data_IF_661627105764
#
_entry.id   IF_661627105764
#
_cell.length_a   1.000
_cell.length_b   1.000
_cell.length_c   1.000
_cell.angle_alpha   90.00
_cell.angle_beta   90.00
_cell.angle_gamma   90.00
#
_symmetry.space_group_name_H-M   'P 1'
#
loop_
_entity.id
_entity.type
_entity.pdbx_description
1 polymer ?
#
# COMPACT_ATOMS: atom_id res chain seq x y z
N UNK A 1 -26.62 19.73 -13.72
CA UNK A 1 -25.73 19.53 -12.42
C UNK A 1 -25.52 17.83 -12.30
N UNK A 2 -24.19 17.63 -12.47
CA UNK A 2 -24.04 16.25 -11.79
C UNK A 2 -24.05 16.45 -10.34
N UNK A 3 -24.68 15.41 -10.21
CA UNK A 3 -24.25 15.17 -8.53
C UNK A 3 -23.49 14.06 -8.34
N UNK A 4 -22.29 14.34 -7.64
CA UNK A 4 -21.07 13.74 -7.72
C UNK A 4 -22.10 12.56 -6.55
N UNK A 5 -21.60 11.90 -7.12
CA UNK A 5 -22.81 9.56 -6.78
C UNK A 5 -21.60 9.62 -5.17
N UNK A 6 -22.06 9.75 -3.92
CA UNK A 6 -21.80 9.76 -3.25
C UNK A 6 -20.90 8.30 -2.82
N UNK A 7 -19.64 8.16 -2.61
CA UNK A 7 -18.97 6.69 -2.10
C UNK A 7 -19.60 5.74 -1.73
N UNK A 8 -19.70 4.77 -1.87
CA UNK A 8 -20.35 3.52 -0.92
C UNK A 8 -19.48 3.43 0.26
N UNK A 9 -18.71 3.65 0.14
CA UNK A 9 -17.53 3.13 1.91
C UNK A 9 -16.45 4.10 1.62
N UNK A 10 -16.10 4.42 2.88
CA UNK A 10 -14.65 4.94 3.20
C UNK A 10 -13.14 3.85 3.42
N UNK A 11 -12.53 3.88 2.70
CA UNK A 11 -11.26 3.05 2.69
C UNK A 11 -9.77 3.75 3.73
N UNK A 12 -9.75 3.46 4.81
CA UNK A 12 -8.56 3.67 5.51
C UNK A 12 -6.87 3.19 5.36
N UNK A 13 -5.95 4.23 4.93
CA UNK A 13 -4.59 3.56 4.71
C UNK A 13 -3.39 4.03 5.65
N UNK A 14 -3.31 3.36 5.90
CA UNK A 14 -2.13 3.79 6.77
C UNK A 14 -1.03 3.20 6.23
N UNK A 15 0.08 4.26 6.04
CA UNK A 15 1.45 3.48 5.11
C UNK A 15 2.63 4.39 5.96
N UNK A 16 3.88 4.12 5.08
CA UNK A 16 5.33 4.88 6.10
C UNK A 16 5.19 6.27 5.40
N UNK A 17 4.99 6.37 3.75
CA UNK A 17 5.38 7.58 3.26
C UNK A 17 4.52 8.23 2.35
N UNK A 18 5.18 9.38 1.33
CA UNK A 18 4.07 10.33 0.65
C UNK A 18 3.99 9.56 -0.86
N UNK A 19 4.95 8.25 -0.86
CA UNK A 19 4.87 7.59 -2.28
C UNK A 19 3.56 6.74 -2.11
N UNK A 20 3.11 6.41 -1.38
CA UNK A 20 2.16 5.52 -0.73
C UNK A 20 0.73 5.76 -0.71
N UNK A 21 1.24 7.44 0.00
CA UNK A 21 -0.64 7.93 0.54
C UNK A 21 -0.56 9.30 -0.29
N UNK A 22 0.54 9.94 -1.08
CA UNK A 22 0.18 11.25 -1.78
C UNK A 22 -0.07 12.19 -0.78
N UNK A 23 -0.97 13.02 -0.63
CA UNK A 23 -1.15 14.24 0.20
C UNK A 23 -1.68 13.61 1.85
N UNK A 24 -2.33 12.65 1.84
CA UNK A 24 -2.77 11.66 3.48
C UNK A 24 -1.43 11.39 3.87
N UNK A 25 -0.31 11.67 3.44
CA UNK A 25 0.78 11.62 4.40
C UNK A 25 0.94 12.78 5.56
N UNK A 26 0.44 13.80 4.71
CA UNK A 26 0.26 14.44 5.14
C UNK A 26 -0.74 15.34 6.78
N UNK A 27 -0.38 15.90 7.76
CA UNK A 27 -1.64 16.26 8.50
C UNK A 27 -2.53 16.89 8.30
N UNK A 28 -4.03 16.94 8.60
CA UNK A 28 -5.00 16.82 7.91
C UNK A 28 -5.45 18.80 8.20
N UNK A 29 -4.98 19.62 9.36
CA UNK A 29 -4.58 21.08 8.82
C UNK A 29 -3.85 21.35 7.39
N UNK A 30 -3.06 20.73 7.04
CA UNK A 30 -1.77 20.97 6.36
C UNK A 30 -2.41 20.32 4.50
N UNK A 31 -3.49 19.51 4.74
CA UNK A 31 -3.80 19.00 3.31
C UNK A 31 -4.67 20.46 2.36
N UNK A 32 -4.37 19.89 1.16
CA UNK A 32 -5.04 20.70 -0.07
C UNK A 32 -6.38 20.05 0.03
N UNK A 33 -7.25 21.46 0.08
CA UNK A 33 -8.85 21.47 -0.10
C UNK A 33 -9.19 20.93 -1.44
N UNK A 34 -8.25 21.07 -2.11
CA UNK A 34 -8.71 20.82 -4.02
C UNK A 34 -7.78 19.53 -4.04
N UNK A 35 -8.69 18.47 -4.65
CA UNK A 35 -8.28 17.20 -5.08
C UNK A 35 -6.70 16.48 -3.97
N UNK A 36 -7.07 15.88 -3.39
CA UNK A 36 -5.58 15.57 -2.49
C UNK A 36 -4.87 15.07 -3.98
N UNK A 37 -3.52 15.12 -3.83
CA UNK A 37 -2.00 14.39 -4.86
C UNK A 37 -2.65 13.17 -4.14
N UNK A 38 -2.49 12.27 -4.95
CA UNK A 38 -2.75 10.44 -4.67
C UNK A 38 -1.29 9.86 -4.38
N UNK A 39 -1.30 8.84 -3.95
CA UNK A 39 -0.11 8.23 -3.80
C UNK A 39 -0.46 7.09 -4.49
N UNK A 40 0.48 6.02 -4.36
CA UNK A 40 0.34 4.53 -5.03
C UNK A 40 -1.09 3.86 -5.04
N UNK A 41 -1.50 4.24 -3.36
CA UNK A 41 -2.67 3.17 -2.99
C UNK A 41 -3.95 3.56 -3.43
N UNK A 42 -4.12 4.80 -3.96
CA UNK A 42 -5.36 4.95 -4.05
C UNK A 42 -6.12 4.78 -5.41
N UNK A 43 -5.25 4.93 -6.75
CA UNK A 43 -5.56 4.48 -7.76
C UNK A 43 -5.13 2.90 -7.80
N UNK A 44 -4.45 2.58 -7.43
CA UNK A 44 -4.63 0.98 -7.21
C UNK A 44 -6.07 -0.09 -6.73
N UNK A 45 -6.45 1.00 -5.53
CA UNK A 45 -7.21 0.49 -5.00
C UNK A 45 -8.41 0.57 -5.33
N UNK A 46 -9.07 1.82 -6.59
CA UNK A 46 -9.67 1.93 -6.91
C UNK A 46 -9.96 0.96 -8.08
N UNK A 47 -9.00 -0.20 -8.93
CA UNK A 47 -9.04 -0.98 -9.65
C UNK A 47 -8.91 -2.64 -8.81
N UNK A 48 -9.23 -2.68 -7.56
CA UNK A 48 -9.14 -3.96 -6.75
C UNK A 48 -10.81 -3.36 -6.67
N UNK A 49 -11.42 -2.23 -6.01
CA UNK A 49 -12.19 -2.29 -4.71
C UNK A 49 -13.12 -1.67 -5.50
N UNK A 50 -13.05 -1.16 -7.13
CA UNK A 50 -14.18 -0.53 -7.66
C UNK A 50 -13.84 1.37 -7.74
N UNK A 51 -14.36 2.07 -8.47
CA UNK A 51 -14.51 3.62 -8.36
C UNK A 51 -15.38 4.13 -7.37
N UNK A 52 -16.67 3.53 -6.47
CA UNK A 52 -17.12 4.69 -5.54
C UNK A 52 -16.49 3.86 -4.17
N UNK A 53 -15.51 4.86 -3.52
CA UNK A 53 -14.60 4.49 -2.97
C UNK A 53 -14.15 6.06 -2.21
N UNK A 54 -14.25 6.05 -1.34
CA UNK A 54 -13.46 7.29 -0.45
C UNK A 54 -12.29 6.87 -0.01
N UNK A 55 -11.24 7.89 0.62
CA UNK A 55 -9.59 7.71 1.31
C UNK A 55 -10.25 8.31 1.97
N UNK A 56 -9.40 7.79 2.98
CA UNK A 56 -8.86 8.55 4.43
C UNK A 56 -7.36 7.97 5.08
N UNK A 57 -6.30 8.59 5.13
CA UNK A 57 -5.23 7.69 5.67
C UNK A 57 -4.53 8.62 6.39
N UNK A 58 -3.59 7.98 6.47
CA UNK A 58 -2.14 8.83 7.24
C UNK A 58 -0.70 7.79 7.86
N UNK A 59 0.37 8.68 7.97
CA UNK A 59 1.79 7.99 8.61
C UNK A 59 1.44 6.61 9.48
N UNK A 60 2.12 5.95 9.47
CA UNK A 60 2.19 5.07 10.46
C UNK A 60 2.47 5.34 11.22
N UNK A 61 3.50 6.02 11.74
CA UNK A 61 4.38 6.86 12.94
C UNK A 61 3.88 8.13 13.18
N UNK A 62 2.14 8.29 12.68
CA UNK A 62 1.35 9.61 13.29
C UNK A 62 0.00 8.84 13.81
N UNK A 63 -0.14 7.30 13.94
CA UNK A 63 -0.92 6.58 14.52
C UNK A 63 -0.89 7.17 16.08
N UNK A 64 -1.97 7.77 16.67
CA UNK A 64 -1.78 8.24 17.94
C UNK A 64 -1.63 7.12 19.21
N UNK A 65 -1.70 7.63 20.28
CA UNK A 65 -1.67 6.99 21.33
C UNK A 65 -3.20 5.99 21.25
N UNK A 66 -2.90 4.53 21.77
CA UNK A 66 -4.03 3.68 22.38
C UNK A 66 -3.94 2.92 23.92
N UNK A 67 -4.93 3.10 24.35
CA UNK A 67 -4.63 2.56 25.53
C UNK A 67 -5.21 0.87 25.63
N UNK A 68 -4.12 0.35 25.15
CA UNK A 68 -4.31 -1.34 25.46
C UNK A 68 -4.36 -1.45 26.47
N UNK A 69 -5.08 -3.12 26.69
CA UNK A 69 -4.75 -3.75 27.95
C UNK A 69 -3.73 -4.78 28.20
N UNK A 70 -3.32 -5.27 27.10
CA UNK A 70 -2.15 -5.47 26.42
C UNK A 70 -0.71 -4.44 25.79
N UNK A 71 0.60 -4.66 26.57
CA UNK A 71 1.36 -4.36 25.97
C UNK A 71 2.07 -4.79 24.42
N UNK A 72 1.31 -4.40 23.48
CA UNK A 72 1.77 -4.92 21.81
C UNK A 72 2.92 -4.09 21.86
N UNK A 73 3.97 -4.37 20.92
CA UNK A 73 5.14 -3.92 20.00
C UNK A 73 4.96 -4.05 18.94
N UNK A 74 6.39 -3.45 18.05
CA UNK A 74 6.47 -3.38 16.45
C UNK A 74 5.25 -3.46 15.82
N UNK A 75 5.13 -4.14 14.83
CA UNK A 75 3.99 -4.13 13.63
C UNK A 75 3.02 -4.04 14.84
N UNK A 76 2.64 -5.15 15.99
CA UNK A 76 1.52 -5.68 16.23
C UNK A 76 0.80 -4.13 17.15
N UNK A 77 1.60 -3.75 17.31
CA UNK A 77 1.21 -2.18 18.14
C UNK A 77 0.74 -1.21 17.07
N UNK A 78 1.23 -0.73 15.83
CA UNK A 78 0.77 -0.23 14.97
C UNK A 78 -0.24 -0.34 13.79
N UNK A 79 -0.52 -1.79 13.53
CA UNK A 79 -1.78 -2.55 13.40
C UNK A 79 -3.05 -2.38 14.16
N UNK A 80 -2.56 -2.49 15.48
CA UNK A 80 -3.68 -2.39 16.43
C UNK A 80 -4.48 -0.76 16.27
N UNK A 81 -3.31 -0.12 16.42
CA UNK A 81 -3.91 1.47 16.50
C UNK A 81 -4.58 1.82 15.14
N UNK A 82 -4.01 1.27 13.69
CA UNK A 82 -4.63 1.58 12.39
C UNK A 82 -5.87 1.18 12.54
N UNK A 83 -5.97 -0.23 12.92
CA UNK A 83 -7.29 -0.19 12.72
C UNK A 83 -8.31 0.18 13.72
N UNK A 84 -8.19 0.49 15.57
CA UNK A 84 -8.64 1.43 15.78
C UNK A 84 -8.93 2.61 15.89
N UNK A 85 -8.34 3.43 14.93
CA UNK A 85 -8.81 4.44 14.29
C UNK A 85 -9.90 4.58 12.93
N UNK A 86 -9.27 3.43 12.17
CA UNK A 86 -10.12 2.73 11.13
C UNK A 86 -11.78 2.78 12.15
N UNK A 87 -11.72 1.83 12.98
CA UNK A 87 -12.93 1.04 13.28
C UNK A 87 -13.75 2.27 13.87
N UNK A 88 -13.10 3.77 14.61
CA UNK A 88 -13.78 4.68 15.49
C UNK A 88 -13.79 5.94 15.30
N UNK A 89 -12.49 6.63 14.81
CA UNK A 89 -13.00 7.87 13.94
C UNK A 89 -13.12 8.15 12.66
N UNK A 90 -12.92 7.04 11.51
CA UNK A 90 -13.16 7.45 10.25
C UNK A 90 -14.08 6.88 9.68
N UNK A 91 -15.15 8.05 9.42
CA UNK A 91 -16.89 8.01 9.11
C UNK A 91 -16.63 6.92 8.25
N UNK A 92 -18.10 6.21 7.98
CA UNK A 92 -18.05 5.22 6.47
C UNK A 92 -16.90 3.84 6.40
N UNK A 93 -16.12 4.34 7.26
CA UNK A 93 -14.96 3.13 7.40
C UNK A 93 -15.54 1.63 7.19
N UNK A 94 -15.19 0.67 5.93
CA UNK A 94 -15.37 -0.60 5.83
C UNK A 94 -14.36 -1.01 5.34
N UNK A 95 -12.90 -0.87 5.02
CA UNK A 95 -11.73 -1.26 4.85
C UNK A 95 -10.23 -0.55 5.44
N UNK A 96 -9.56 -1.27 5.78
CA UNK A 96 -8.40 -0.89 6.35
C UNK A 96 -7.33 -1.39 5.26
N UNK A 97 -6.45 -0.46 4.82
CA UNK A 97 -4.98 -1.21 4.37
C UNK A 97 -4.13 -0.86 5.03
N UNK A 98 -3.41 -1.80 5.85
CA UNK A 98 -2.07 -1.64 6.49
C UNK A 98 -0.89 -1.93 6.01
N UNK A 99 -0.64 -0.67 5.34
CA UNK A 99 0.63 -0.90 4.10
C UNK A 99 2.59 -0.76 4.71
N UNK A 100 3.13 -1.70 4.95
CA UNK A 100 4.48 -1.69 5.59
C UNK A 100 5.66 -2.58 4.69
N UNK A 101 6.49 -1.68 4.44
CA UNK A 101 7.57 -3.07 3.92
C UNK A 101 8.10 -3.83 4.10
N UNK A 102 8.64 -4.62 3.97
CA UNK A 102 9.42 -6.02 4.31
C UNK A 102 11.08 -5.61 3.76
N UNK A 103 11.89 -5.42 4.58
CA UNK A 103 12.70 -4.95 4.76
C UNK A 103 14.03 -6.35 5.24
N UNK A 104 14.59 -6.23 4.50
CA UNK A 104 16.25 -7.26 4.96
C UNK A 104 16.38 -7.18 6.02
N UNK A 105 16.73 -8.17 7.07
CA UNK A 105 17.52 -7.94 8.23
C UNK A 105 18.97 -8.08 7.74
N UNK A 106 19.73 -7.45 9.02
CA UNK A 106 21.65 -7.60 8.75
C UNK A 106 21.35 -9.01 8.65
N UNK A 107 22.19 -9.42 7.67
CA UNK A 107 23.19 -10.76 7.69
C UNK A 107 22.67 -12.29 7.10
N UNK A 108 21.30 -11.22 6.40
CA UNK A 108 20.40 -12.62 6.36
C UNK A 108 21.01 -13.00 4.65
N UNK A 109 20.58 -14.70 4.38
CA UNK A 109 20.74 -15.09 3.11
C UNK A 109 20.04 -14.90 1.88
N UNK A 110 19.98 -14.23 0.69
CA UNK A 110 19.44 -14.32 -0.44
C UNK A 110 18.35 -15.54 -0.95
N UNK A 111 17.81 -16.02 -0.36
CA UNK A 111 17.24 -17.06 -0.63
C UNK A 111 15.39 -16.92 -0.57
N UNK A 112 14.30 -17.61 -1.72
CA UNK A 112 13.19 -17.32 -1.54
C UNK A 112 12.70 -18.02 -0.06
N UNK A 113 13.21 -19.23 0.34
CA UNK A 113 12.36 -19.28 1.71
C UNK A 113 12.70 -18.53 2.98
N UNK A 114 13.67 -17.80 2.99
CA UNK A 114 14.02 -16.67 3.77
C UNK A 114 12.60 -15.69 3.84
N UNK A 115 12.77 -15.33 2.47
CA UNK A 115 12.06 -14.14 2.13
C UNK A 115 10.20 -14.47 2.66
N UNK A 116 9.81 -15.73 2.20
CA UNK A 116 8.65 -15.95 2.31
C UNK A 116 8.19 -16.25 3.89
N UNK A 117 9.37 -16.65 5.10
CA UNK A 117 9.44 -16.95 6.27
C UNK A 117 9.15 -15.42 6.74
N UNK A 118 10.43 -14.48 6.24
CA UNK A 118 9.83 -12.98 7.07
C UNK A 118 8.80 -12.50 6.69
N UNK A 119 7.95 -12.53 5.34
CA UNK A 119 6.63 -12.33 5.02
C UNK A 119 5.50 -12.64 5.88
N UNK A 120 6.00 -14.37 5.91
CA UNK A 120 4.77 -14.87 7.15
C UNK A 120 4.92 -13.92 8.64
N UNK A 121 6.15 -14.14 8.74
CA UNK A 121 6.18 -13.07 10.23
C UNK A 121 5.63 -11.65 10.28
N UNK A 122 5.99 -11.00 9.61
CA UNK A 122 5.20 -9.76 9.56
C UNK A 122 3.87 -10.13 9.21
N UNK A 123 3.35 -10.85 8.77
CA UNK A 123 1.72 -10.40 8.78
C UNK A 123 0.98 -11.49 10.11
N UNK A 124 1.70 -12.52 10.67
CA UNK A 124 1.33 -13.04 11.89
C UNK A 124 1.57 -11.60 13.44
N UNK A 125 2.50 -10.54 13.15
CA UNK A 125 2.62 -9.76 13.98
C UNK A 125 1.69 -8.67 13.36
N UNK A 126 0.82 -8.48 12.50
CA UNK A 126 0.05 -7.54 11.81
C UNK A 126 -1.18 -8.09 12.47
N UNK A 127 -1.17 -9.84 12.59
CA UNK A 127 -3.04 -10.10 11.99
C UNK A 127 -2.99 -10.26 13.92
N UNK A 128 -1.54 -10.39 14.74
CA UNK A 128 -1.68 -10.55 16.57
C UNK A 128 -2.16 -8.83 16.67
N UNK A 129 -1.82 -7.87 15.91
CA UNK A 129 -2.49 -6.27 16.12
C UNK A 129 -4.01 -6.40 16.06
N UNK A 130 -4.04 -6.76 14.94
CA UNK A 130 -5.92 -6.48 14.52
C UNK A 130 -6.36 -7.52 15.42
N UNK A 131 -6.19 -8.85 15.54
CA UNK A 131 -6.84 -9.15 17.09
C UNK A 131 -6.90 -8.35 18.32
N UNK A 132 -6.09 -8.33 19.07
CA UNK A 132 -6.54 -6.97 20.03
C UNK A 132 -6.98 -5.89 19.78
N UNK A 133 -7.90 -5.75 18.69
CA UNK A 133 -9.20 -4.80 18.83
C UNK A 133 -10.42 -4.94 18.86
N UNK A 134 -10.99 -5.12 19.91
CA UNK A 134 -12.57 -5.36 20.22
C UNK A 134 -13.12 -4.44 19.38
N UNK A 135 -14.77 -5.40 18.76
CA UNK A 135 -15.43 -4.44 18.40
C UNK A 135 -15.41 -3.86 16.61
N UNK A 136 -14.77 -4.08 15.84
CA UNK A 136 -14.10 -3.65 14.47
C UNK A 136 -14.26 -4.71 13.75
N UNK A 137 -15.43 -5.42 13.65
CA UNK A 137 -15.31 -6.40 12.80
C UNK A 137 -16.38 -5.73 11.44
N UNK A 138 -16.65 -4.25 11.32
CA UNK A 138 -17.52 -3.91 10.63
C UNK A 138 -15.77 -3.07 9.43
N UNK A 139 -15.05 -3.66 9.64
CA UNK A 139 -13.79 -3.00 9.12
C UNK A 139 -12.98 -4.07 8.46
N UNK A 140 -12.89 -4.33 7.58
CA UNK A 140 -12.09 -5.44 6.83
C UNK A 140 -10.61 -4.92 6.80
N UNK A 141 -9.61 -5.90 7.31
CA UNK A 141 -8.92 -5.58 7.37
C UNK A 141 -7.74 -6.09 5.87
N UNK A 142 -6.89 -5.17 5.12
CA UNK A 142 -5.73 -5.74 4.27
C UNK A 142 -4.87 -5.51 4.70
N UNK A 143 -3.51 -6.47 4.15
CA UNK A 143 -2.29 -5.90 4.62
C UNK A 143 -1.52 -5.76 3.10
N UNK A 144 -0.88 -4.79 3.26
CA UNK A 144 0.14 -4.35 1.72
C UNK A 144 1.53 -4.90 2.65
N UNK A 145 1.86 -5.56 2.18
CA UNK A 145 3.08 -5.85 2.45
C UNK A 145 4.74 -5.78 1.06
N UNK A 146 4.71 -4.71 0.66
CA UNK A 146 5.93 -4.99 -0.95
C UNK A 146 6.90 -5.45 -0.38
N UNK A 147 7.38 -6.33 -0.75
CA UNK A 147 8.70 -6.61 -0.96
C UNK A 147 10.07 -6.00 -0.98
N UNK A 148 10.80 -6.06 -0.20
CA UNK A 148 11.30 -4.70 -0.19
C UNK A 148 11.13 -2.94 0.25
N UNK A 149 10.43 -2.60 -0.93
CA UNK A 149 9.62 -1.41 -1.02
C UNK A 149 8.93 -1.47 -1.67
N UNK A 150 7.92 -0.06 -1.65
CA UNK A 150 6.69 -0.01 -3.01
C UNK A 150 7.48 0.40 -4.00
N UNK A 151 8.03 0.42 -4.43
CA UNK A 151 8.98 0.67 -6.30
C UNK A 151 9.21 -0.65 -6.46
N UNK A 152 9.36 -2.00 -5.69
CA UNK A 152 8.84 -3.49 -6.43
C UNK A 152 8.12 -3.27 -7.01
N UNK A 153 6.93 -2.63 -6.23
CA UNK A 153 5.23 -2.91 -6.84
C UNK A 153 5.14 -1.78 -8.36
N UNK A 154 5.59 -0.44 -8.02
CA UNK A 154 5.91 -0.01 -9.14
C UNK A 154 6.74 -0.06 -10.49
N UNK A 155 8.03 -1.63 -10.13
CA UNK A 155 7.97 -1.58 -11.14
C UNK A 155 7.81 -2.96 -11.75
N UNK A 156 6.48 -3.77 -10.98
CA UNK A 156 5.81 -5.01 -11.64
C UNK A 156 4.61 -5.48 -12.97
N UNK A 157 4.51 -3.84 -13.47
CA UNK A 157 4.02 -3.46 -15.18
C UNK A 157 5.03 -2.53 -15.85
N UNK A 158 6.23 -3.41 -16.62
CA UNK A 158 6.95 -2.91 -17.86
C UNK A 158 6.22 -1.73 -18.40
N UNK A 159 4.69 -2.15 -18.75
CA UNK A 159 4.42 -1.28 -20.01
C UNK A 159 3.81 -0.10 -19.04
N UNK A 160 3.65 0.01 -17.80
CA UNK A 160 3.01 1.22 -16.89
C UNK A 160 4.36 1.72 -16.99
N UNK A 161 5.21 1.42 -16.53
CA UNK A 161 6.20 2.33 -16.04
C UNK A 161 6.67 2.62 -17.42
N UNK A 162 6.77 2.34 -18.61
CA UNK A 162 7.31 3.11 -20.13
C UNK A 162 6.07 3.80 -20.46
N UNK A 163 5.01 4.17 -20.04
CA UNK A 163 3.92 4.88 -20.39
C UNK A 163 4.38 6.37 -19.82
N UNK A 164 4.54 6.34 -18.61
CA UNK A 164 5.32 7.47 -17.60
C UNK A 164 6.54 8.22 -17.68
N UNK A 165 7.18 7.05 -18.26
CA UNK A 165 8.90 7.27 -18.61
C UNK A 165 9.23 8.47 -19.13
N UNK A 166 10.37 9.41 -18.61
CA UNK A 166 10.81 10.42 -18.81
C UNK A 166 11.73 10.28 -20.60
N UNK A 167 12.06 11.16 -20.76
CA UNK A 167 12.70 11.17 -22.50
C UNK A 167 14.42 10.51 -22.31
N UNK A 168 14.60 10.36 -20.96
CA UNK A 168 16.06 9.52 -20.40
C UNK A 168 15.08 8.48 -19.77
N UNK A 169 14.37 7.69 -19.50
CA UNK A 169 14.01 6.84 -19.01
C UNK A 169 14.59 5.29 -20.04
N UNK A 170 14.87 4.57 -18.89
CA UNK A 170 15.54 3.18 -19.47
C UNK A 170 14.45 1.85 -19.31
N UNK A 171 14.11 1.50 -20.08
CA UNK A 171 12.96 0.36 -20.01
C UNK A 171 14.04 -0.86 -19.87
N UNK A 172 15.17 -0.84 -20.40
CA UNK A 172 16.01 -2.23 -19.97
C UNK A 172 16.25 -2.32 -18.22
N UNK A 173 16.27 -1.23 -17.78
CA UNK A 173 16.48 -1.13 -15.87
C UNK A 173 15.52 -2.32 -15.58
N UNK A 174 13.82 -2.19 -15.91
CA UNK A 174 12.85 -2.82 -15.92
C UNK A 174 13.12 -4.19 -15.32
N UNK A 175 13.23 -4.69 -14.60
CA UNK A 175 13.57 -6.31 -13.60
C UNK A 175 12.31 -7.26 -14.36
N UNK A 176 12.35 -8.55 -14.69
CA UNK A 176 11.20 -9.59 -14.61
C UNK A 176 10.65 -9.97 -13.43
N UNK A 177 11.08 -9.79 -12.06
CA UNK A 177 11.22 -10.07 -10.80
C UNK A 177 11.80 -9.28 -9.83
N UNK A 178 11.03 -7.67 -9.87
CA UNK A 178 11.17 -6.81 -9.17
C UNK A 178 11.13 -6.95 -7.59
N UNK A 179 10.14 -8.19 -7.11
CA UNK A 179 9.82 -8.68 -5.72
C UNK A 179 11.97 -9.04 -5.06
N UNK A 180 12.47 -9.35 -6.14
CA UNK A 180 14.53 -9.85 -6.16
C UNK A 180 14.95 -8.64 -6.07
N UNK A 181 14.42 -7.46 -6.24
CA UNK A 181 15.41 -6.55 -6.62
C UNK A 181 16.19 -6.41 -5.30
N UNK A 182 17.36 -5.77 -5.46
CA UNK A 182 18.50 -5.54 -4.31
C UNK A 182 19.69 -5.15 -4.64
N UNK A 183 20.50 -4.11 -3.86
CA UNK A 183 21.34 -3.59 -4.39
C UNK A 183 21.81 -2.22 -3.09
N UNK A 184 22.85 -1.46 -3.46
CA UNK A 184 23.31 -0.18 -2.57
C UNK A 184 22.40 1.07 -3.12
N UNK A 185 21.74 1.30 -1.95
CA UNK A 185 21.37 2.62 -2.52
C UNK A 185 22.02 3.43 -2.59
N UNK A 186 23.18 3.88 -2.50
CA UNK A 186 23.78 4.92 -2.64
C UNK A 186 24.68 4.75 -4.57
N UNK A 187 24.26 3.79 -4.52
CA UNK A 187 25.43 3.30 -6.15
C UNK A 187 23.89 3.17 -7.01
N UNK A 188 23.85 4.00 -7.77
CA UNK A 188 22.66 4.76 -8.98
C UNK A 188 22.82 3.62 -10.26
N UNK A 189 24.03 2.50 -10.08
CA UNK A 189 23.82 2.01 -11.18
C UNK A 189 23.70 0.50 -10.50
N UNK A 190 23.18 0.43 -9.74
CA UNK A 190 23.12 -1.03 -8.33
C UNK A 190 21.43 -1.23 -8.72
N UNK A 191 21.25 -2.56 -8.04
CA UNK A 191 19.36 -3.06 -8.24
C UNK A 191 18.77 -2.43 -7.03
N UNK A 192 19.38 -1.87 -6.38
CA UNK A 192 18.38 -1.57 -5.29
C UNK A 192 16.98 -0.82 -5.70
N UNK A 193 16.09 -1.16 -5.27
CA UNK A 193 14.33 -0.89 -6.04
C UNK A 193 14.30 0.39 -6.55
N UNK A 194 14.92 1.36 -5.45
CA UNK A 194 15.05 2.92 -5.76
C UNK A 194 15.64 3.14 -7.17
N UNK A 195 17.52 2.64 -7.33
CA UNK A 195 18.03 3.15 -8.07
C UNK A 195 17.61 2.70 -9.51
N UNK A 196 16.46 1.22 -9.30
CA UNK A 196 16.12 0.53 -10.80
C UNK A 196 15.18 1.51 -11.06
N UNK A 197 14.30 1.73 -10.21
CA UNK A 197 13.08 3.15 -10.73
C UNK A 197 13.31 4.28 -11.22
N UNK A 198 14.32 5.00 -10.43
CA UNK A 198 15.35 5.79 -10.95
C UNK A 198 15.56 5.72 -12.37
N UNK A 199 16.14 5.05 -12.76
CA UNK A 199 17.08 4.65 -14.36
C UNK A 199 15.86 4.45 -15.44
N UNK A 200 14.65 3.50 -14.86
CA UNK A 200 13.73 3.04 -15.09
C UNK A 200 12.69 4.72 -16.06
N UNK A 201 12.41 5.41 -14.91
CA UNK A 201 11.64 6.67 -15.62
C UNK A 201 12.70 7.70 -15.76
N UNK A 202 13.87 7.47 -15.75
CA UNK A 202 15.00 8.64 -16.61
C UNK A 202 15.03 9.80 -15.07
N UNK A 203 14.49 9.66 -13.80
CA UNK A 203 14.16 11.04 -12.82
C UNK A 203 13.95 10.50 -11.76
N UNK A 204 13.89 11.10 -10.76
CA UNK A 204 14.07 10.55 -9.27
C UNK A 204 12.23 10.73 -9.53
N UNK A 205 11.95 9.59 -8.86
CA UNK A 205 10.39 9.38 -8.51
C UNK A 205 9.99 10.37 -7.38
N UNK A 206 8.43 10.84 -7.70
CA UNK A 206 7.59 11.45 -7.42
C UNK A 206 6.18 10.65 -6.65
N UNK A 207 5.68 10.88 -5.63
CA UNK A 207 4.27 10.57 -5.66
C UNK A 207 3.21 10.45 -6.38
N UNK A 208 3.55 11.54 -7.43
CA UNK A 208 2.18 11.81 -8.43
C UNK A 208 2.83 10.30 -9.30
N UNK A 209 4.38 10.19 -9.28
CA UNK A 209 4.99 8.94 -10.64
C UNK A 209 4.50 7.64 -9.96
N UNK A 210 4.23 7.71 -8.40
CA UNK A 210 3.63 6.02 -7.99
C UNK A 210 1.78 6.31 -8.34
N UNK A 211 1.19 7.18 -8.13
CA UNK A 211 -0.37 7.49 -8.25
C UNK A 211 0.07 7.03 -10.33
N UNK A 212 0.40 7.55 -10.78
CA UNK A 212 0.14 7.50 -12.70
C UNK A 212 0.35 6.18 -12.85
N UNK A 213 1.90 5.63 -11.90
CA UNK A 213 2.13 3.92 -12.83
C UNK A 213 0.94 2.97 -11.89
N UNK A 214 0.61 3.00 -10.92
CA UNK A 214 -0.26 2.51 -10.44
C UNK A 214 -2.31 2.70 -10.78
N UNK A 215 -1.83 3.75 -11.99
CA UNK A 215 -3.36 4.12 -12.58
C UNK A 215 -3.06 3.28 -13.99
N UNK A 216 -1.91 3.38 -14.76
CA UNK A 216 -1.69 2.61 -16.05
C UNK A 216 -1.65 1.39 -15.61
N UNK A 217 -1.24 0.84 -14.23
CA UNK A 217 -0.72 -0.75 -14.09
C UNK A 217 -1.74 -1.61 -14.41
N UNK A 218 -1.43 -2.20 -15.05
CA UNK A 218 -2.39 -3.87 -15.45
C UNK A 218 -2.35 -4.70 -14.20
N UNK A 219 -3.74 -5.19 -13.26
CA UNK A 219 -3.56 -5.84 -11.83
C UNK A 219 -3.26 -7.24 -11.91
N UNK A 220 -3.18 -7.37 -13.50
CA UNK A 220 -2.73 -9.21 -14.04
C UNK A 220 -0.98 -9.33 -14.30
N UNK A 221 -0.74 -8.15 -14.83
CA UNK A 221 0.58 -8.30 -14.70
C UNK A 221 1.66 -8.05 -13.56
N UNK A 222 0.71 -7.16 -12.95
CA UNK A 222 1.16 -6.80 -10.94
C UNK A 222 1.45 -8.39 -10.87
N UNK A 223 0.16 -9.00 -10.94
CA UNK A 223 0.47 -10.62 -9.76
C UNK A 223 1.03 -11.56 -10.41
N UNK A 224 1.55 -11.44 -11.67
CA UNK A 224 2.89 -12.65 -12.45
C UNK A 224 3.93 -11.95 -12.25
N UNK A 225 3.99 -10.57 -11.84
CA UNK A 225 5.51 -10.24 -12.00
C UNK A 225 5.73 -10.03 -10.07
N UNK A 226 4.93 -9.77 -9.46
CA UNK A 226 4.68 -9.84 -8.01
C UNK A 226 4.27 -10.76 -7.23
N UNK A 227 4.18 -11.91 -7.20
CA UNK A 227 3.61 -13.18 -6.82
C UNK A 227 3.41 -12.89 -5.34
N UNK A 228 4.78 -12.88 -4.70
CA UNK A 228 4.70 -13.48 -3.18
C UNK A 228 4.03 -12.16 -2.48
N UNK A 229 4.04 -10.66 -2.84
CA UNK A 229 3.61 -9.80 -2.04
C UNK A 229 1.89 -8.85 -2.81
N UNK A 230 2.35 -8.38 -3.76
CA UNK A 230 1.15 -7.98 -4.60
C UNK A 230 0.14 -9.27 -4.29
N UNK A 231 0.15 -10.50 -5.47
CA UNK A 231 -0.78 -10.47 -5.62
C UNK A 231 -1.45 -11.20 -4.25
N UNK A 232 -1.36 -11.85 -3.24
CA UNK A 232 -1.97 -12.09 -2.04
C UNK A 232 -2.34 -10.60 -1.60
N UNK A 233 -2.22 -9.28 -1.57
CA UNK A 233 -2.69 -7.95 -1.59
C UNK A 233 -4.02 -7.69 -2.04
N UNK A 234 -4.03 -8.01 -3.48
CA UNK A 234 -4.85 -8.05 -4.68
C UNK A 234 -6.33 -8.80 -3.95
N UNK A 235 -6.32 -10.19 -4.21
CA UNK A 235 -6.96 -11.09 -3.46
C UNK A 235 -7.43 -10.54 -2.12
N UNK A 236 -6.61 -10.03 -0.88
CA UNK A 236 -7.04 -9.49 0.35
C UNK A 236 -8.21 -8.13 0.25
N UNK A 237 -7.69 -7.33 -1.09
CA UNK A 237 -8.47 -6.21 -1.11
C UNK A 237 -9.45 -6.19 -1.91
N UNK A 238 -9.68 -7.21 -2.87
CA UNK A 238 -10.72 -7.53 -3.53
C UNK A 238 -12.15 -8.68 -2.79
N UNK A 239 -11.49 -9.27 -2.26
CA UNK A 239 -12.63 -9.70 -0.78
C UNK A 239 -12.97 -9.03 -0.06
N UNK A 240 -12.17 -7.80 0.79
CA UNK A 240 -12.57 -7.33 1.48
C UNK A 240 -13.24 -6.06 0.77
N UNK A 241 -13.13 -5.78 -0.32
CA UNK A 241 -14.51 -4.73 -1.65
C UNK A 241 -15.44 -5.29 -1.67
N UNK A 242 -15.29 -6.72 -1.89
CA UNK A 242 -17.03 -7.15 -1.81
C UNK A 242 -17.34 -7.75 -0.38
N UNK A 243 -17.13 -7.64 0.47
CA UNK A 243 -17.72 -7.79 1.66
C UNK A 243 -17.93 -6.44 2.50
N UNK A 244 -17.66 -5.42 1.86
CA UNK A 244 -17.86 -4.34 1.85
C UNK A 244 -18.76 -3.44 1.36
N UNK A 245 -18.93 -3.87 0.06
CA UNK A 245 -20.27 -3.71 -0.86
C UNK A 245 -21.79 -4.63 -0.31
N UNK A 246 -21.42 -5.72 0.40
CA UNK A 246 -22.63 -6.25 0.80
C UNK A 246 -23.13 -6.23 2.14
N UNK A 247 -22.33 -5.48 2.88
CA UNK A 247 -22.74 -4.82 4.01
C UNK A 247 -23.16 -3.55 4.00
N UNK A 248 -22.79 -2.66 2.97
CA UNK A 248 -23.06 -0.89 2.72
C UNK A 248 -24.80 -1.81 2.22
N UNK A 249 -25.15 -2.71 0.95
CA UNK A 249 -26.34 -2.56 0.36
C UNK A 249 -27.57 -3.29 1.59
N UNK A 250 -27.00 -4.11 2.98
CA UNK A 250 -27.73 -4.33 3.74
C UNK A 250 -28.39 -3.20 4.45
N UNK A 251 -27.23 -2.17 4.84
CA UNK A 251 -27.59 -0.77 5.46
C UNK A 251 -28.20 0.10 5.09
N UNK A 252 -28.22 0.17 3.46
CA UNK A 252 -29.26 1.05 2.83
C UNK A 252 -30.50 0.97 2.35
#
# INVERSE_FOLDING_TARGET
MSGRKKAAYTVFIAAEGPSELGELATELQWRSRKAPREGYFQPMLRKLLGDDVAFEGQKITLLGRFDTKQKLKGHADRAAKALRLASTLIDGCRVLVFAHDVDKGSGEKRNATERARRVKALHEEIEAGFAAVDGASHVQRVKATPLRMIEAWALGDEAAVQAIAGKDGDPAAIPRHPEETWGDERDRASGHPKCVLRRALGRDPTPEDFAQVAREADVDALRASCPASFAPFAEEAERAGNEARVAGVLES
#
